data_IF_264759784897
#
_entry.id   IF_264759784897
#
_cell.length_a   1.000
_cell.length_b   1.000
_cell.length_c   1.000
_cell.angle_alpha   90.00
_cell.angle_beta   90.00
_cell.angle_gamma   90.00
#
_symmetry.space_group_name_H-M   'P 1'
#
loop_
_entity.id
_entity.type
_entity.pdbx_description
1 polymer ?
#
# COMPACT_ATOMS: atom_id res chain seq x y z
N UNK A 1 38.75 -4.19 34.39
CA UNK A 1 36.80 -4.55 33.26
C UNK A 1 36.50 -3.09 33.82
N UNK A 2 36.26 -2.48 32.59
CA UNK A 2 34.69 -1.67 32.70
C UNK A 2 33.55 -1.99 32.14
N UNK A 3 32.56 -1.83 32.59
CA UNK A 3 31.60 -2.15 32.49
C UNK A 3 30.85 -0.50 31.80
N UNK A 4 30.50 -0.70 30.49
CA UNK A 4 30.20 0.36 29.89
C UNK A 4 28.38 0.19 29.73
N UNK A 5 27.89 0.71 30.57
CA UNK A 5 26.38 0.92 30.27
C UNK A 5 25.87 1.21 29.17
N UNK A 6 25.43 0.77 28.28
CA UNK A 6 24.54 1.13 27.13
C UNK A 6 23.06 1.45 27.65
N UNK A 7 22.97 3.10 27.36
CA UNK A 7 21.71 3.69 27.92
C UNK A 7 20.40 3.19 26.48
N UNK A 8 19.75 2.66 26.55
CA UNK A 8 18.84 2.73 26.26
C UNK A 8 17.53 3.58 26.08
N UNK A 9 17.96 4.15 24.97
CA UNK A 9 16.79 4.90 24.54
C UNK A 9 15.57 4.77 24.96
N UNK A 10 14.80 5.36 25.51
CA UNK A 10 13.36 4.67 26.35
C UNK A 10 12.25 5.31 24.74
N UNK A 11 11.77 4.56 23.66
CA UNK A 11 10.63 4.87 22.76
C UNK A 11 9.67 5.22 23.43
N UNK A 12 9.28 6.74 23.65
CA UNK A 12 8.01 7.48 24.23
C UNK A 12 7.11 7.15 23.27
N UNK A 13 6.72 6.00 24.49
CA UNK A 13 5.01 6.05 23.62
C UNK A 13 4.54 7.35 23.47
N UNK A 14 3.60 7.82 22.35
CA UNK A 14 2.80 9.42 22.48
C UNK A 14 1.74 8.82 23.11
N UNK A 15 1.61 8.62 24.14
CA UNK A 15 -0.21 8.98 24.43
C UNK A 15 -1.03 9.95 23.96
N UNK A 16 -1.17 10.33 22.45
CA UNK A 16 -1.79 11.42 22.14
C UNK A 16 -3.22 10.94 22.82
N UNK A 17 -4.05 11.86 23.47
CA UNK A 17 -5.25 11.37 23.76
C UNK A 17 -5.95 11.43 22.54
N UNK A 18 -7.05 10.25 22.42
CA UNK A 18 -7.78 9.65 21.71
C UNK A 18 -8.69 10.80 20.55
N UNK A 19 -8.37 12.30 21.29
CA UNK A 19 -9.77 13.21 20.84
C UNK A 19 -8.81 14.50 19.69
N UNK A 20 -7.50 14.02 19.10
CA UNK A 20 -6.39 15.14 18.26
C UNK A 20 -6.60 14.56 16.52
N UNK A 21 -7.43 13.78 16.18
CA UNK A 21 -8.20 13.56 15.25
C UNK A 21 -9.10 12.94 14.62
N UNK A 22 -10.09 14.10 14.21
CA UNK A 22 -11.45 13.88 14.62
C UNK A 22 -11.95 12.95 13.01
N UNK A 23 -10.92 12.88 12.35
CA UNK A 23 -11.35 12.02 11.30
C UNK A 23 -10.85 10.30 10.80
N UNK A 24 -9.91 9.93 12.48
CA UNK A 24 -9.72 8.74 12.43
C UNK A 24 -10.38 8.17 13.57
N UNK A 25 -11.30 7.01 13.09
CA UNK A 25 -12.15 6.40 14.29
C UNK A 25 -11.49 5.10 15.11
N UNK A 26 -11.25 5.13 16.04
CA UNK A 26 -10.85 3.72 16.86
C UNK A 26 -12.42 2.94 16.82
N UNK A 27 -11.96 1.86 16.51
CA UNK A 27 -12.44 0.97 17.03
C UNK A 27 -12.38 -0.60 17.13
N UNK A 28 -13.20 -1.01 17.71
CA UNK A 28 -12.42 -2.58 18.55
C UNK A 28 -12.62 -3.76 17.23
N UNK A 29 -11.53 -5.01 17.61
CA UNK A 29 -12.06 -5.69 16.19
C UNK A 29 -13.48 -6.54 16.37
N UNK A 30 -14.04 -6.57 17.31
CA UNK A 30 -15.56 -7.13 17.75
C UNK A 30 -16.64 -5.98 16.84
N UNK A 31 -16.64 -5.33 16.97
CA UNK A 31 -17.19 -4.43 16.57
C UNK A 31 -16.85 -4.15 15.20
N UNK A 32 -15.61 -4.26 14.65
CA UNK A 32 -15.27 -4.46 13.23
C UNK A 32 -15.89 -5.05 12.41
N UNK A 33 -15.82 -6.42 12.80
CA UNK A 33 -16.14 -7.58 12.47
C UNK A 33 -17.69 -8.10 12.38
N UNK A 34 -18.26 -7.32 13.25
CA UNK A 34 -19.96 -6.87 13.00
C UNK A 34 -20.22 -6.18 11.53
N UNK A 35 -19.37 -5.75 11.44
CA UNK A 35 -20.59 -4.50 10.09
C UNK A 35 -19.93 -5.74 8.76
N UNK A 36 -21.06 -5.40 7.82
CA UNK A 36 -20.53 -5.72 6.72
C UNK A 36 -19.54 -5.84 5.96
N UNK A 37 -19.00 -6.84 5.54
CA UNK A 37 -17.79 -6.90 4.38
C UNK A 37 -18.11 -6.42 3.00
N UNK A 38 -17.34 -5.38 2.92
CA UNK A 38 -17.48 -4.06 1.67
C UNK A 38 -16.08 -5.06 0.79
N UNK A 39 -16.22 -5.21 -0.35
CA UNK A 39 -15.31 -5.02 -1.47
C UNK A 39 -14.54 -6.32 -1.63
N UNK A 40 -15.13 -7.58 -1.44
CA UNK A 40 -14.63 -8.64 -1.84
C UNK A 40 -15.72 -9.15 -2.73
N UNK A 41 -15.22 -9.93 -3.96
CA UNK A 41 -16.08 -11.09 -4.53
C UNK A 41 -15.39 -11.71 -5.23
N UNK A 42 -15.85 -13.08 -5.50
CA UNK A 42 -15.41 -13.80 -5.47
C UNK A 42 -15.22 -14.36 -7.22
N UNK A 43 -13.91 -14.36 -7.70
CA UNK A 43 -13.51 -14.49 -9.09
C UNK A 43 -13.11 -13.44 -9.75
N UNK A 44 -11.93 -14.25 -10.42
CA UNK A 44 -11.19 -13.03 -10.82
C UNK A 44 -11.58 -12.05 -12.03
N UNK A 45 -12.60 -12.04 -12.25
CA UNK A 45 -13.42 -11.05 -13.15
C UNK A 45 -13.86 -10.01 -12.10
N UNK A 46 -13.35 -9.13 -11.87
CA UNK A 46 -13.91 -8.25 -10.69
C UNK A 46 -14.77 -7.53 -11.74
N UNK A 47 -16.23 -7.50 -11.79
CA UNK A 47 -17.05 -6.62 -12.69
C UNK A 47 -16.50 -5.72 -13.56
N UNK A 48 -16.27 -6.19 -14.93
CA UNK A 48 -15.57 -4.91 -16.08
C UNK A 48 -16.53 -3.27 -15.62
N UNK A 49 -15.83 -2.53 -15.16
CA UNK A 49 -16.61 -1.37 -14.84
C UNK A 49 -16.33 -0.63 -13.17
N UNK A 50 -15.32 0.21 -13.44
CA UNK A 50 -15.38 1.39 -12.07
C UNK A 50 -16.39 0.81 -11.14
N UNK A 51 -15.46 0.38 -10.41
CA UNK A 51 -16.29 -0.12 -9.22
C UNK A 51 -15.86 1.33 -8.09
N UNK A 52 -16.57 2.54 -7.88
CA UNK A 52 -16.38 3.53 -7.15
C UNK A 52 -16.05 2.63 -5.50
N UNK A 53 -16.45 2.30 -5.57
CA UNK A 53 -16.06 1.64 -3.82
C UNK A 53 -14.95 0.39 -4.01
N UNK A 54 -14.04 0.30 -2.51
CA UNK A 54 -12.91 -0.92 -2.23
C UNK A 54 -13.04 -2.26 -3.38
N UNK A 55 -12.57 -2.80 -3.52
CA UNK A 55 -12.54 -3.84 -3.78
C UNK A 55 -11.08 -4.66 -3.75
N UNK A 56 -11.04 -6.03 -2.73
CA UNK A 56 -9.47 -6.42 -2.28
C UNK A 56 -8.83 -6.73 -3.95
N UNK A 57 -10.07 -7.63 -4.67
CA UNK A 57 -9.67 -8.39 -6.00
C UNK A 57 -9.02 -7.53 -7.33
N UNK A 58 -9.35 -6.16 -7.41
CA UNK A 58 -8.95 -5.32 -8.13
C UNK A 58 -9.24 -4.11 -8.02
N UNK A 59 -8.70 -3.23 -6.88
CA UNK A 59 -9.07 -1.70 -6.29
C UNK A 59 -9.22 -1.09 -7.64
N UNK A 60 -10.52 -0.35 -7.40
CA UNK A 60 -10.37 1.07 -7.98
C UNK A 60 -8.93 1.90 -8.45
N UNK A 61 -9.14 2.43 -9.62
CA UNK A 61 -7.76 3.38 -9.84
C UNK A 61 -8.09 4.39 -10.40
N UNK A 62 -7.30 5.27 -10.94
CA UNK A 62 -7.77 6.93 -12.26
C UNK A 62 -7.16 5.99 -12.93
N UNK A 63 -8.64 6.36 -14.04
CA UNK A 63 -9.09 6.03 -15.38
C UNK A 63 -10.15 7.17 -15.31
N UNK A 64 -9.82 7.18 -17.31
CA UNK A 64 -10.70 8.23 -17.83
C UNK A 64 -12.80 8.43 -17.22
N UNK A 65 -12.91 7.58 -17.02
CA UNK A 65 -14.38 7.44 -16.73
C UNK A 65 -14.71 8.29 -14.99
N UNK A 66 -13.78 8.20 -14.01
CA UNK A 66 -14.10 8.86 -12.94
C UNK A 66 -13.05 10.10 -12.67
N UNK A 67 -11.71 10.23 -13.50
CA UNK A 67 -11.23 11.21 -13.27
C UNK A 67 -11.66 12.50 -13.70
N UNK A 68 -11.28 13.32 -12.45
CA UNK A 68 -12.10 14.93 -12.71
C UNK A 68 -10.62 15.87 -12.96
N UNK A 69 -10.53 16.71 -13.85
CA UNK A 69 -9.44 17.94 -13.88
C UNK A 69 -9.71 18.45 -12.84
N UNK A 70 -8.44 19.00 -12.42
CA UNK A 70 -8.89 20.46 -12.00
C UNK A 70 -9.02 22.06 -12.42
N UNK A 71 -9.25 22.64 -12.33
CA UNK A 71 -9.23 24.12 -12.82
C UNK A 71 -8.37 24.47 -13.68
N UNK A 72 -8.69 25.06 -14.75
CA UNK A 72 -7.75 25.56 -16.34
C UNK A 72 -6.98 26.34 -15.47
N UNK A 73 -6.90 27.11 -14.17
CA UNK A 73 -6.13 27.61 -13.38
C UNK A 73 -4.89 26.89 -12.86
N UNK A 74 -4.60 25.73 -13.12
CA UNK A 74 -3.70 24.92 -12.81
C UNK A 74 -3.40 24.09 -13.37
N UNK A 75 -1.68 24.06 -13.82
CA UNK A 75 -1.12 23.59 -14.82
C UNK A 75 -0.94 22.02 -14.09
N UNK A 76 -0.82 20.70 -14.68
CA UNK A 76 -0.54 20.28 -14.46
C UNK A 76 1.21 19.56 -14.68
N UNK A 77 2.43 19.71 -13.67
CA UNK A 77 3.50 19.67 -14.13
C UNK A 77 4.63 18.20 -13.95
N UNK A 78 3.86 17.50 -12.50
CA UNK A 78 4.16 16.25 -12.54
C UNK A 78 3.32 15.54 -11.62
N UNK A 79 3.83 14.06 -11.95
CA UNK A 79 3.09 12.97 -11.59
C UNK A 79 4.19 11.79 -11.26
N UNK A 80 3.63 11.55 -9.71
CA UNK A 80 4.59 10.61 -9.33
C UNK A 80 3.19 9.43 -8.47
N UNK A 81 3.45 8.45 -8.91
CA UNK A 81 2.48 6.91 -8.25
C UNK A 81 3.11 5.44 -7.67
N UNK A 82 2.74 5.74 -6.60
CA UNK A 82 2.92 4.33 -6.23
C UNK A 82 1.75 2.94 -6.02
N UNK A 83 1.41 2.04 -6.64
CA UNK A 83 1.04 1.16 -6.69
C UNK A 83 1.53 -0.37 -6.29
N UNK A 84 0.51 -1.29 -5.89
CA UNK A 84 0.49 -2.42 -4.86
C UNK A 84 0.43 -3.39 -6.27
N UNK A 85 1.14 -4.72 -6.54
CA UNK A 85 1.26 -5.88 -7.52
C UNK A 85 -0.12 -5.88 -7.51
N UNK A 86 -0.01 -6.72 -8.53
CA UNK A 86 -2.01 -7.30 -9.17
C UNK A 86 -2.20 -8.78 -8.11
N UNK A 87 -3.01 -9.48 -8.53
CA UNK A 87 -3.52 -10.94 -8.32
C UNK A 87 -2.26 -11.87 -8.34
N UNK A 88 -1.97 -12.70 -7.32
CA UNK A 88 -1.03 -13.67 -6.90
C UNK A 88 -1.57 -14.81 -6.39
N UNK A 89 -0.81 -15.67 -6.50
CA UNK A 89 -0.86 -17.13 -5.60
C UNK A 89 -0.48 -16.58 -4.44
N UNK A 90 -0.95 -17.21 -3.46
CA UNK A 90 -0.56 -17.09 -1.83
C UNK A 90 1.40 -17.00 -2.06
N UNK A 91 2.17 -16.52 -0.54
CA UNK A 91 2.86 -17.05 -0.19
C UNK A 91 3.33 -18.59 0.17
N UNK A 92 4.15 -19.17 -0.08
CA UNK A 92 4.26 -20.82 0.28
C UNK A 92 4.20 -20.34 1.86
N UNK A 93 5.09 -20.01 2.76
CA UNK A 93 4.24 -19.66 4.14
C UNK A 93 2.48 -19.71 4.68
N UNK A 94 2.24 -19.35 4.28
CA UNK A 94 0.76 -18.74 3.48
C UNK A 94 -0.07 -20.29 3.60
N UNK A 95 0.22 -21.14 2.53
CA UNK A 95 -0.20 -22.23 1.93
C UNK A 95 -0.50 -23.14 3.02
N UNK A 96 -2.36 -23.52 3.11
CA UNK A 96 -2.38 -24.64 4.38
C UNK A 96 -1.89 -25.91 3.73
N UNK A 97 -1.83 -26.79 4.73
CA UNK A 97 -1.69 -28.49 4.47
C UNK A 97 -2.52 -29.13 3.32
N UNK A 98 -3.33 -28.67 3.03
CA UNK A 98 -4.35 -29.05 1.79
C UNK A 98 -4.13 -28.30 0.60
N UNK A 99 -3.46 -27.52 0.28
CA UNK A 99 -3.16 -26.86 -0.74
C UNK A 99 -2.39 -28.12 -1.84
N UNK A 100 -2.29 -28.08 -2.60
CA UNK A 100 -1.25 -28.49 -4.14
C UNK A 100 -0.33 -27.41 -4.05
N UNK A 101 0.68 -27.80 -3.55
CA UNK A 101 2.10 -27.04 -3.96
C UNK A 101 2.76 -27.42 -5.13
N UNK A 102 2.77 -26.99 -6.11
CA UNK A 102 3.91 -27.20 -6.85
C UNK A 102 4.90 -27.25 -7.20
N UNK A 103 5.87 -28.19 -7.36
CA UNK A 103 7.07 -28.15 -6.83
C UNK A 103 8.38 -27.57 -7.65
N UNK A 104 7.49 -26.88 -8.93
CA UNK A 104 8.41 -26.27 -10.26
C UNK A 104 8.28 -24.85 -9.82
N UNK A 105 7.44 -24.18 -9.07
CA UNK A 105 7.09 -23.02 -8.97
C UNK A 105 7.31 -22.20 -8.11
N UNK A 106 8.36 -21.10 -8.24
CA UNK A 106 8.57 -20.27 -6.75
C UNK A 106 7.60 -19.34 -6.32
N UNK A 107 7.03 -19.85 -5.11
CA UNK A 107 5.65 -18.95 -4.84
C UNK A 107 6.13 -17.62 -4.26
N UNK A 108 5.54 -16.61 -4.12
CA UNK A 108 4.08 -16.26 -5.06
C UNK A 108 4.45 -16.30 -6.35
N UNK A 109 3.56 -16.37 -7.01
CA UNK A 109 3.66 -15.18 -8.73
C UNK A 109 2.11 -15.10 -9.06
N UNK A 110 2.56 -14.16 -9.88
CA UNK A 110 1.58 -13.29 -10.60
C UNK A 110 0.42 -14.75 -10.90
N UNK A 111 -1.05 -14.33 -10.98
CA UNK A 111 -1.40 -14.95 -11.99
C UNK A 111 -2.67 -14.36 -13.02
N UNK A 112 -2.86 -15.13 -14.13
CA UNK A 112 -2.74 -15.07 -15.75
C UNK A 112 -3.76 -13.75 -15.45
N UNK A 113 -5.00 -14.03 -14.19
CA UNK A 113 -5.93 -12.47 -13.73
C UNK A 113 -4.89 -11.27 -13.47
N UNK A 114 -4.20 -11.52 -12.72
CA UNK A 114 -2.76 -10.00 -12.18
C UNK A 114 -2.43 -10.20 -13.48
N UNK A 115 -2.06 -10.29 -14.47
CA UNK A 115 -1.27 -9.96 -15.94
C UNK A 115 -2.38 -9.45 -16.57
N UNK A 116 -3.35 -9.48 -17.12
CA UNK A 116 -4.98 -9.01 -17.59
C UNK A 116 -5.03 -7.52 -16.48
N UNK A 117 -5.28 -7.97 -15.46
CA UNK A 117 -5.32 -6.78 -14.78
C UNK A 117 -4.18 -5.32 -14.34
N UNK A 118 -2.88 -5.77 -14.44
CA UNK A 118 -2.10 -4.91 -14.85
C UNK A 118 -1.81 -4.54 -16.15
N UNK A 119 -2.46 -5.05 -17.09
CA UNK A 119 -2.91 -4.29 -18.34
C UNK A 119 -3.30 -3.63 -18.79
N UNK A 120 -4.44 -3.95 -18.11
CA UNK A 120 -5.84 -2.55 -17.85
C UNK A 120 -5.80 -1.81 -16.93
N UNK A 121 -4.44 -1.40 -15.85
CA UNK A 121 -4.17 -0.80 -15.16
C UNK A 121 -3.21 0.45 -16.10
N UNK A 122 -2.38 -0.42 -16.72
CA UNK A 122 -1.29 0.73 -17.62
C UNK A 122 -2.18 0.93 -18.68
N UNK A 123 -3.40 0.65 -19.23
CA UNK A 123 -4.60 1.27 -19.90
C UNK A 123 -5.51 2.23 -19.37
N UNK A 124 -5.82 2.44 -18.38
CA UNK A 124 -6.48 3.07 -17.38
C UNK A 124 -5.57 4.60 -17.32
N UNK A 125 -4.43 4.14 -16.85
CA UNK A 125 -3.35 5.43 -16.77
C UNK A 125 -3.30 6.08 -18.10
N UNK A 126 -2.70 5.56 -18.81
CA UNK A 126 -2.27 6.07 -20.55
C UNK A 126 -3.65 6.86 -20.58
N UNK A 127 -5.42 6.25 -20.37
CA UNK A 127 -6.26 7.17 -21.08
C UNK A 127 -6.30 8.74 -20.11
N UNK A 128 -5.83 8.70 -18.96
CA UNK A 128 -6.15 9.75 -18.13
C UNK A 128 -4.83 10.65 -18.18
N UNK A 129 -3.23 10.30 -18.55
CA UNK A 129 -2.21 11.17 -18.66
C UNK A 129 -2.04 11.07 -20.24
N UNK A 130 -2.25 10.34 -20.83
CA UNK A 130 -2.14 10.25 -22.65
C UNK A 130 -3.14 11.37 -22.85
N UNK A 131 -4.36 10.25 -22.97
CA UNK A 131 -5.38 10.74 -24.04
C UNK A 131 -6.44 12.22 -23.36
N UNK A 132 -6.66 11.85 -21.51
CA UNK A 132 -7.11 13.52 -21.74
C UNK A 132 -6.48 14.43 -21.43
N UNK A 133 -5.31 14.37 -20.55
CA UNK A 133 -4.52 15.14 -20.72
C UNK A 133 -3.43 15.89 -21.17
N UNK A 134 -2.93 14.74 -22.25
CA UNK A 134 -1.71 15.08 -22.99
C UNK A 134 -0.47 14.95 -22.42
N UNK A 135 -0.36 14.49 -21.18
CA UNK A 135 0.88 14.75 -20.14
C UNK A 135 1.99 13.91 -20.55
N UNK A 136 1.29 12.97 -20.33
CA UNK A 136 2.24 11.63 -21.19
C UNK A 136 2.78 11.61 -22.78
N UNK A 137 4.04 11.33 -23.23
CA UNK A 137 4.47 11.53 -24.73
C UNK A 137 4.21 10.20 -25.47
N UNK A 138 3.83 10.50 -26.66
CA UNK A 138 3.10 9.30 -27.45
C UNK A 138 4.34 8.36 -27.83
N UNK A 139 5.33 8.63 -27.78
CA UNK A 139 6.10 7.74 -27.90
C UNK A 139 7.12 7.57 -26.38
N UNK A 140 7.75 6.44 -25.74
CA UNK A 140 8.69 6.64 -24.41
C UNK A 140 9.72 7.36 -24.49
N UNK A 141 9.99 8.13 -23.32
CA UNK A 141 11.23 8.94 -23.91
C UNK A 141 11.60 8.85 -22.25
N UNK A 142 12.55 7.94 -22.25
CA UNK A 142 13.36 7.57 -20.68
C UNK A 142 13.65 9.06 -19.92
N UNK A 143 13.99 10.23 -20.62
CA UNK A 143 14.41 11.67 -20.24
C UNK A 143 12.98 12.40 -19.05
N UNK A 144 12.17 11.64 -19.99
CA UNK A 144 10.56 12.45 -19.40
C UNK A 144 9.90 11.47 -18.32
N UNK A 145 9.89 10.37 -18.66
CA UNK A 145 9.25 9.06 -17.67
C UNK A 145 9.99 7.66 -17.32
N UNK A 146 9.93 7.79 -16.01
CA UNK A 146 10.81 6.95 -15.56
C UNK A 146 9.32 5.58 -14.66
N UNK A 147 10.15 4.48 -14.50
CA UNK A 147 9.76 3.43 -14.23
C UNK A 147 10.82 2.56 -13.19
N UNK A 148 10.21 2.36 -12.12
CA UNK A 148 10.71 1.41 -10.30
C UNK A 148 9.56 0.40 -10.35
N UNK A 149 10.65 -0.88 -9.66
CA UNK A 149 9.48 -1.72 -9.37
C UNK A 149 10.92 -2.32 -8.32
N UNK A 150 10.48 -3.01 -7.04
CA UNK A 150 11.12 -3.63 -5.96
C UNK A 150 12.09 -5.19 -6.69
N UNK A 151 12.65 -5.33 -5.98
CA UNK A 151 13.40 -6.53 -6.35
C UNK A 151 12.81 -7.47 -5.85
N UNK A 152 11.84 -7.86 -6.89
CA UNK A 152 10.56 -8.72 -6.43
C UNK A 152 10.07 -9.36 -7.57
N UNK A 153 9.93 -10.75 -8.18
CA UNK A 153 9.44 -11.03 -9.22
C UNK A 153 8.09 -10.86 -9.40
N UNK A 154 6.72 -10.72 -8.55
CA UNK A 154 5.47 -10.56 -8.69
C UNK A 154 5.41 -9.03 -8.85
N UNK A 155 6.66 -8.01 -8.85
CA UNK A 155 6.24 -6.40 -9.12
C UNK A 155 6.62 -6.53 -10.67
N UNK A 156 8.04 -6.87 -11.00
CA UNK A 156 8.28 -7.17 -11.76
C UNK A 156 7.79 -7.63 -13.20
N UNK A 157 6.83 -8.80 -12.94
CA UNK A 157 5.49 -9.59 -13.56
C UNK A 157 4.75 -8.79 -14.30
N UNK A 158 4.04 -7.13 -13.04
CA UNK A 158 3.43 -6.59 -13.47
C UNK A 158 3.79 -5.02 -13.86
N UNK A 159 5.06 -4.75 -13.92
CA UNK A 159 5.67 -4.53 -14.49
C UNK A 159 6.02 -4.80 -16.30
N UNK A 160 6.20 -5.82 -16.86
CA UNK A 160 5.94 -5.99 -17.94
C UNK A 160 4.74 -6.29 -18.26
N UNK A 161 3.48 -6.29 -17.76
CA UNK A 161 1.99 -6.51 -18.15
C UNK A 161 1.36 -4.76 -18.25
N UNK A 162 2.00 -4.25 -17.50
CA UNK A 162 1.45 -2.61 -17.44
C UNK A 162 2.00 -2.11 -18.45
N UNK A 163 2.98 -1.89 -18.58
CA UNK A 163 3.91 -1.02 -20.07
C UNK A 163 2.99 -1.67 -21.47
N UNK A 164 3.00 -2.84 -21.55
CA UNK A 164 1.85 -3.04 -22.30
C UNK A 164 0.40 -2.45 -22.81
N UNK A 165 0.20 -1.90 -21.86
CA UNK A 165 -1.03 -1.33 -21.57
C UNK A 165 -0.81 0.14 -21.96
N UNK A 166 0.96 0.63 -21.49
CA UNK A 166 0.42 2.36 -21.82
C UNK A 166 1.31 2.72 -22.98
N UNK A 167 3.00 1.52 -23.54
CA UNK A 167 3.38 1.70 -24.71
C UNK A 167 3.55 0.87 -25.20
N UNK A 168 2.74 0.34 -26.26
CA UNK A 168 2.76 -1.10 -26.64
C UNK A 168 3.81 -1.34 -28.01
N UNK A 169 4.68 -2.13 -27.44
CA UNK A 169 5.87 -2.53 -28.22
C UNK A 169 7.17 -1.65 -28.11
N UNK A 170 6.97 -0.63 -26.96
CA UNK A 170 8.31 0.20 -26.80
C UNK A 170 9.00 -0.49 -25.85
N UNK A 171 10.66 -0.69 -25.76
CA UNK A 171 11.57 -0.75 -24.72
C UNK A 171 11.69 -0.26 -23.84
N UNK A 172 11.12 -0.54 -22.79
CA UNK A 172 11.04 0.44 -21.43
C UNK A 172 11.75 -0.19 -20.44
N UNK A 173 12.69 0.40 -19.51
CA UNK A 173 13.39 -0.30 -18.57
C UNK A 173 13.26 0.25 -17.44
N UNK A 174 12.99 -0.22 -16.45
CA UNK A 174 12.67 0.04 -15.00
C UNK A 174 13.73 0.30 -14.37
N UNK A 175 14.06 1.25 -13.29
CA UNK A 175 14.96 1.12 -12.67
C UNK A 175 15.18 0.21 -11.63
N UNK A 176 16.13 -0.44 -11.22
CA UNK A 176 16.07 -1.34 -10.08
C UNK A 176 17.80 -0.61 -8.96
N UNK A 177 17.12 -1.04 -7.88
CA UNK A 177 18.05 -0.83 -6.88
C UNK A 177 18.38 -2.15 -6.20
N UNK A 178 19.47 -1.66 -5.52
CA UNK A 178 20.32 -3.45 -4.62
C UNK A 178 19.53 -2.81 -3.45
N UNK A 179 19.46 -1.46 -2.69
CA UNK A 179 18.96 -1.17 -1.47
C UNK A 179 18.08 0.11 -1.65
N UNK A 180 16.76 -0.76 -2.02
CA UNK A 180 15.28 -0.20 -2.47
C UNK A 180 14.60 0.00 -1.34
N UNK A 181 14.23 1.94 -0.72
CA UNK A 181 13.75 2.19 0.20
C UNK A 181 12.05 1.99 -0.59
N UNK A 182 11.49 1.28 -1.76
CA UNK A 182 10.44 1.48 -2.08
C UNK A 182 9.33 -0.24 -1.36
N UNK A 183 10.36 -1.08 -1.41
CA UNK A 183 9.80 -1.85 -0.31
C UNK A 183 10.38 -1.50 0.84
N UNK A 184 9.55 -1.62 1.97
CA UNK A 184 9.77 -1.92 2.83
C UNK A 184 10.76 -2.35 3.97
N UNK A 185 11.67 -2.92 3.39
CA UNK A 185 12.95 -3.93 3.62
C UNK A 185 13.71 -3.16 4.35
N UNK A 186 14.10 -1.99 4.81
CA UNK A 186 15.02 -1.68 5.29
C UNK A 186 14.52 -2.01 6.96
N UNK A 187 16.34 -2.55 7.24
CA UNK A 187 15.75 -2.77 9.16
C UNK A 187 15.96 -1.45 10.00
N UNK A 188 14.90 -1.42 10.84
CA UNK A 188 14.40 -0.61 11.60
C UNK A 188 13.92 -1.14 12.88
N UNK A 189 14.77 -1.15 13.90
CA UNK A 189 14.47 -1.45 15.22
C UNK A 189 13.17 -0.61 15.91
N UNK A 190 13.19 0.45 15.50
CA UNK A 190 12.02 1.55 16.17
C UNK A 190 10.79 1.08 15.37
N UNK A 191 10.85 1.12 14.08
CA UNK A 191 9.90 0.44 13.36
C UNK A 191 9.19 -0.40 14.02
N UNK A 192 9.81 -1.48 14.39
CA UNK A 192 9.41 -3.11 14.45
C UNK A 192 8.67 -2.97 16.11
N UNK A 193 9.04 -2.42 16.89
CA UNK A 193 8.85 -1.86 18.18
C UNK A 193 7.75 -1.08 18.28
N UNK A 194 7.59 -0.63 17.46
CA UNK A 194 6.28 0.78 17.25
C UNK A 194 5.01 -0.18 17.09
N UNK A 195 5.57 -1.15 15.61
CA UNK A 195 4.46 -1.80 15.27
C UNK A 195 4.00 -3.37 16.35
N UNK A 196 5.03 -3.55 17.22
CA UNK A 196 4.78 -4.50 18.67
C UNK A 196 3.82 -3.54 19.72
N UNK A 197 4.39 -2.86 19.83
CA UNK A 197 4.11 -1.74 20.57
C UNK A 197 2.22 -1.37 19.94
N UNK A 198 1.54 -1.57 19.22
CA UNK A 198 0.16 -0.73 18.34
C UNK A 198 -0.30 -2.23 18.92
N UNK A 199 0.41 -3.28 18.49
CA UNK A 199 -0.27 -4.88 18.79
C UNK A 199 -0.44 -5.21 20.04
N UNK A 200 -0.12 -4.47 20.94
CA UNK A 200 0.04 -4.52 22.35
C UNK A 200 -0.76 -3.95 23.19
N UNK A 201 -1.63 -3.13 22.48
CA UNK A 201 -2.89 -2.10 23.16
C UNK A 201 -3.94 -2.77 23.89
N UNK A 202 -4.89 -2.07 24.80
CA UNK A 202 -6.00 -2.73 24.90
C UNK A 202 -7.30 -2.98 24.13
N UNK A 203 -7.11 -2.67 22.70
CA UNK A 203 -7.71 -2.37 21.76
C UNK A 203 -7.27 -3.55 20.65
N UNK A 204 -6.25 -3.73 21.03
CA UNK A 204 -5.77 -5.33 20.02
C UNK A 204 -6.26 -6.41 20.40
N UNK A 205 -6.84 -7.19 19.87
CA UNK A 205 -7.49 -8.52 20.11
C UNK A 205 -6.31 -9.61 20.48
N UNK A 206 -6.79 -10.21 21.65
CA UNK A 206 -6.00 -11.25 21.68
C UNK A 206 -6.16 -12.79 20.52
N UNK A 207 -5.63 -12.88 19.59
CA UNK A 207 -5.60 -13.60 18.94
C UNK A 207 -6.54 -15.63 19.51
N UNK A 208 -5.76 -15.69 20.73
CA UNK A 208 -6.24 -16.92 21.75
C UNK A 208 -7.78 -16.62 22.04
N UNK A 209 -8.37 -15.30 22.01
CA UNK A 209 -9.88 -14.86 22.38
C UNK A 209 -10.58 -15.29 21.23
N UNK A 210 -10.22 -15.38 20.04
CA UNK A 210 -11.13 -15.49 18.80
C UNK A 210 -11.31 -16.48 18.08
N UNK A 211 -12.55 -16.76 17.73
CA UNK A 211 -12.77 -18.80 17.97
C UNK A 211 -12.72 -18.87 16.56
N UNK A 212 -11.97 -18.10 15.93
CA UNK A 212 -12.04 -18.12 14.43
C UNK A 212 -10.59 -18.64 13.95
N UNK A 213 -9.64 -19.00 15.00
CA UNK A 213 -8.22 -19.11 15.12
C UNK A 213 -8.23 -21.04 15.10
N UNK A 214 -9.00 -21.41 16.26
CA UNK A 214 -9.32 -22.46 16.32
C UNK A 214 -9.97 -23.30 15.41
N UNK A 215 -10.82 -22.80 14.85
CA UNK A 215 -11.88 -23.62 13.78
C UNK A 215 -11.20 -24.01 12.80
N UNK A 216 -10.23 -22.55 12.24
CA UNK A 216 -9.76 -22.76 10.61
C UNK A 216 -8.55 -23.65 11.57
N UNK A 217 -7.58 -23.95 12.21
CA UNK A 217 -6.66 -24.39 12.78
C UNK A 217 -6.80 -26.53 13.14
N UNK A 218 -8.20 -26.38 13.76
CA UNK A 218 -8.90 -27.34 13.46
C UNK A 218 -9.48 -28.16 12.35
N UNK A 219 -9.74 -27.14 10.93
CA UNK A 219 -9.98 -27.60 9.97
C UNK A 219 -8.86 -28.16 8.70
N UNK A 220 -8.25 -26.96 8.98
CA UNK A 220 -6.84 -27.59 8.28
C UNK A 220 -5.19 -28.43 8.87
N UNK A 221 -5.71 -28.90 9.97
CA UNK A 221 -5.16 -29.66 10.82
C UNK A 221 -3.48 -28.94 10.84
N UNK A 222 -3.92 -27.70 11.28
CA UNK A 222 -2.22 -26.80 11.87
C UNK A 222 -2.31 -26.30 13.58
N UNK A 223 -1.60 -26.19 14.18
CA UNK A 223 -1.50 -25.36 15.24
C UNK A 223 -0.14 -24.87 14.91
N UNK A 224 -0.36 -23.93 17.16
CA UNK A 224 1.02 -22.64 16.88
C UNK A 224 2.20 -23.54 17.17
N UNK A 225 2.53 -24.78 17.02
CA UNK A 225 3.63 -25.03 17.09
C UNK A 225 4.71 -25.42 15.79
N UNK A 226 3.77 -25.94 15.08
CA UNK A 226 4.02 -25.93 13.90
C UNK A 226 3.72 -25.10 12.83
N UNK A 227 2.91 -24.40 12.88
CA UNK A 227 2.52 -23.56 11.86
C UNK A 227 2.50 -22.01 12.72
N UNK A 228 3.43 -21.10 13.24
CA UNK A 228 3.25 -20.06 13.92
C UNK A 228 3.18 -19.16 13.71
N UNK A 229 3.53 -18.67 12.41
CA UNK A 229 3.24 -17.92 11.82
C UNK A 229 1.18 -17.85 11.50
N UNK A 230 0.82 -18.44 11.64
CA UNK A 230 -0.62 -18.75 11.32
C UNK A 230 -1.41 -18.30 12.93
N UNK A 231 -0.76 -17.63 13.98
CA UNK A 231 -1.23 -17.71 15.24
C UNK A 231 -0.56 -16.25 16.34
N UNK A 232 -0.21 -15.28 15.12
CA UNK A 232 0.20 -14.34 15.79
C UNK A 232 -0.11 -12.77 14.69
N UNK A 233 -1.13 -12.64 13.88
CA UNK A 233 -2.06 -12.37 12.72
C UNK A 233 -2.57 -13.26 11.82
N UNK A 234 -3.91 -12.57 11.44
CA UNK A 234 -5.05 -13.41 10.72
C UNK A 234 -4.31 -13.22 9.40
N UNK A 235 -3.13 -12.44 9.02
CA UNK A 235 -2.59 -12.45 7.65
C UNK A 235 -2.02 -13.77 7.12
N UNK A 236 -2.01 -14.73 7.67
CA UNK A 236 -1.66 -15.89 6.76
C UNK A 236 -2.91 -16.80 6.29
N UNK A 237 -4.18 -16.68 7.22
CA UNK A 237 -5.00 -16.87 6.57
C UNK A 237 -6.04 -15.80 5.44
N UNK A 238 -6.01 -14.95 5.91
CA UNK A 238 -6.24 -13.48 4.85
C UNK A 238 -5.84 -13.70 3.33
N UNK A 239 -4.48 -13.87 3.64
CA UNK A 239 -3.54 -14.16 2.18
C UNK A 239 -4.09 -15.32 1.36
N UNK A 240 -4.15 -16.55 1.66
CA UNK A 240 -4.62 -17.80 1.49
C UNK A 240 -5.81 -17.65 0.79
N UNK A 241 -7.15 -17.47 1.85
CA UNK A 241 -8.26 -17.35 1.52
C UNK A 241 -8.44 -15.88 0.27
N UNK A 242 -8.02 -15.19 0.23
CA UNK A 242 -8.30 -13.84 -0.71
C UNK A 242 -7.17 -14.41 -2.35
N UNK A 243 -6.20 -14.77 -1.84
CA UNK A 243 -5.31 -15.28 -3.17
C UNK A 243 -6.77 -16.55 -4.02
N UNK A 244 -6.77 -17.28 -3.61
CA UNK A 244 -7.67 -18.43 -4.06
C UNK A 244 -8.97 -18.24 -4.45
N UNK A 245 -9.81 -16.50 -3.27
CA UNK A 245 -10.95 -16.12 -4.15
C UNK A 245 -10.94 -15.21 -5.34
N UNK A 246 -10.03 -14.50 -5.41
CA UNK A 246 -9.23 -13.32 -6.46
C UNK A 246 -9.12 -14.54 -7.60
N UNK A 247 -8.18 -15.33 -7.63
CA UNK A 247 -7.99 -16.40 -8.58
C UNK A 247 -9.30 -16.89 -9.39
N UNK A 248 -10.53 -16.97 -8.14
CA UNK A 248 -12.01 -18.16 -8.50
C UNK A 248 -12.12 -19.21 -8.52
N UNK A 249 -11.01 -19.72 -7.30
CA UNK A 249 -10.93 -21.06 -6.69
C UNK A 249 -11.63 -21.45 -5.35
N UNK A 250 -12.47 -22.44 -5.35
CA UNK A 250 -12.86 -22.85 -4.00
C UNK A 250 -12.15 -22.37 -3.29
N UNK A 251 -13.09 -22.42 -1.60
CA UNK A 251 -12.03 -21.87 -0.54
C UNK A 251 -13.20 -23.29 -0.08
N UNK A 252 -12.15 -23.72 0.82
CA UNK A 252 -12.47 -24.60 1.82
C UNK A 252 -13.55 -24.18 3.44
N UNK A 253 -14.20 -23.03 3.53
CA UNK A 253 -14.61 -22.54 4.41
C UNK A 253 -15.67 -22.15 4.44
N UNK A 254 -16.90 -21.79 5.63
CA UNK A 254 -18.17 -21.38 5.50
C UNK A 254 -17.63 -20.07 5.28
N UNK A 255 -18.94 -19.28 4.64
CA UNK A 255 -19.10 -17.90 4.50
C UNK A 255 -19.21 -17.15 5.27
N UNK A 256 -19.01 -17.54 7.04
CA UNK A 256 -18.62 -16.82 8.16
C UNK A 256 -17.97 -16.57 8.27
N UNK A 257 -17.00 -17.65 8.47
CA UNK A 257 -15.38 -17.81 8.37
C UNK A 257 -14.72 -17.12 7.82
N UNK A 258 -14.79 -17.15 6.08
CA UNK A 258 -14.40 -16.25 5.81
C UNK A 258 -14.46 -14.50 5.75
N UNK A 259 -15.80 -13.96 6.27
CA UNK A 259 -15.80 -13.04 6.31
C UNK A 259 -15.38 -12.68 7.54
N UNK A 260 -15.40 -13.22 8.23
CA UNK A 260 -14.61 -12.70 9.77
C UNK A 260 -12.71 -12.96 9.39
N UNK A 261 -12.24 -13.58 8.71
CA UNK A 261 -10.99 -13.56 8.32
C UNK A 261 -10.98 -12.13 7.58
N UNK A 262 -12.02 -12.02 6.87
CA UNK A 262 -11.31 -10.53 5.65
C UNK A 262 -11.54 -9.38 6.42
N UNK A 263 -12.45 -9.41 7.35
CA UNK A 263 -12.78 -8.17 8.44
C UNK A 263 -11.77 -8.10 9.34
N UNK A 264 -11.27 -8.91 9.66
CA UNK A 264 -10.26 -9.10 10.81
C UNK A 264 -8.60 -8.53 10.15
N UNK A 265 -8.63 -9.01 8.92
CA UNK A 265 -7.35 -8.71 8.07
C UNK A 265 -7.69 -7.55 7.92
N UNK A 266 -8.48 -6.51 7.03
CA UNK A 266 -8.48 -5.11 7.07
C UNK A 266 -8.97 -4.37 8.80
N UNK A 267 -9.34 -4.50 9.72
CA UNK A 267 -9.30 -3.96 10.68
C UNK A 267 -7.73 -4.36 11.61
N UNK A 268 -7.09 -5.47 11.13
CA UNK A 268 -5.39 -5.59 11.79
C UNK A 268 -4.79 -3.73 10.95
N UNK A 269 -5.01 -3.99 9.77
CA UNK A 269 -4.63 -3.43 8.43
C UNK A 269 -4.95 -1.64 9.06
N UNK A 270 -6.08 -1.38 9.30
CA UNK A 270 -6.86 -0.01 9.61
C UNK A 270 -6.18 0.57 11.07
N UNK A 271 -6.31 -0.13 12.01
CA UNK A 271 -5.71 -0.54 12.99
C UNK A 271 -4.10 -0.06 13.40
N UNK A 272 -3.22 -1.02 12.53
CA UNK A 272 -2.26 -0.53 12.59
C UNK A 272 -1.13 1.06 11.51
N UNK A 273 -1.82 0.74 10.35
CA UNK A 273 -1.56 1.94 9.53
C UNK A 273 -2.30 2.96 9.30
N UNK A 274 -3.34 2.76 10.47
CA UNK A 274 -4.18 4.32 9.97
C UNK A 274 -5.05 4.94 11.56
N UNK A 275 -5.38 4.00 11.75
CA UNK A 275 -6.69 4.55 13.14
C UNK A 275 -5.30 4.65 14.33
N UNK A 276 -4.81 4.03 14.46
CA UNK A 276 -3.86 3.78 15.81
C UNK A 276 -3.13 4.98 15.98
N UNK A 277 -3.26 5.86 17.02
CA UNK A 277 -2.15 6.80 17.12
C UNK A 277 -1.09 6.90 16.90
N UNK A 278 0.02 5.68 17.08
CA UNK A 278 1.45 5.73 16.83
C UNK A 278 1.77 5.61 15.48
N UNK A 279 0.45 5.40 14.52
CA UNK A 279 0.38 4.80 13.11
C UNK A 279 1.22 6.04 12.42
N UNK A 280 1.56 7.26 12.34
CA UNK A 280 2.09 8.07 11.69
C UNK A 280 3.61 7.95 12.59
N UNK A 281 3.71 7.92 13.40
CA UNK A 281 5.35 7.06 14.29
C UNK A 281 5.51 6.55 13.60
N UNK A 282 5.79 5.38 13.05
CA UNK A 282 5.40 3.97 12.80
C UNK A 282 6.25 4.30 11.08
N UNK A 283 5.13 5.11 10.71
CA UNK A 283 5.11 5.13 9.23
C UNK A 283 6.61 5.98 8.86
N UNK A 284 6.42 6.91 10.04
CA UNK A 284 8.02 7.91 9.69
C UNK A 284 9.34 7.06 9.84
N UNK A 285 9.35 5.90 10.60
CA UNK A 285 10.76 5.19 10.29
C UNK A 285 10.91 4.16 9.23
N UNK A 286 9.31 3.45 9.12
CA UNK A 286 9.35 2.21 8.36
C UNK A 286 9.53 3.28 6.73
N UNK A 287 9.06 4.09 6.03
CA UNK A 287 8.55 4.65 4.93
C UNK A 287 8.73 6.34 5.28
N UNK A 288 9.80 6.90 5.80
CA UNK A 288 10.38 8.24 5.64
C UNK A 288 11.05 8.07 4.72
N UNK A 289 12.05 7.18 4.42
CA UNK A 289 13.51 7.28 3.36
C UNK A 289 12.40 7.42 1.47
N UNK A 290 11.70 6.85 1.70
CA UNK A 290 11.02 6.59 0.36
C UNK A 290 10.01 8.17 0.23
N UNK A 291 9.23 8.56 1.64
CA UNK A 291 8.89 9.65 1.49
C UNK A 291 9.18 11.13 1.07
N UNK A 292 10.72 11.22 1.63
CA UNK A 292 11.56 12.28 1.84
C UNK A 292 12.13 12.38 0.14
N UNK A 293 12.57 11.17 -0.47
CA UNK A 293 12.74 10.87 -1.85
C UNK A 293 11.73 11.24 -2.66
N UNK A 294 10.67 11.43 -1.99
CA UNK A 294 9.05 12.36 -3.00
C UNK A 294 9.25 13.55 -2.83
N UNK A 295 9.32 13.89 -1.88
CA UNK A 295 9.18 14.96 -1.72
C UNK A 295 10.70 16.03 -2.21
N UNK A 296 11.71 15.32 -2.55
CA UNK A 296 12.89 15.91 -2.91
C UNK A 296 12.58 16.29 -4.54
N UNK A 297 11.57 14.81 -5.35
CA UNK A 297 11.14 15.08 -6.54
C UNK A 297 10.20 16.25 -6.79
N UNK A 298 9.36 16.85 -5.98
CA UNK A 298 8.93 17.48 -6.06
C UNK A 298 9.74 18.98 -5.47
N UNK A 299 10.42 19.53 -4.83
CA UNK A 299 11.70 20.42 -5.09
C UNK A 299 12.21 20.44 -6.24
N UNK A 300 12.64 19.35 -6.87
CA UNK A 300 13.41 19.18 -8.08
C UNK A 300 12.84 19.45 -9.17
N UNK A 301 11.04 19.45 -9.35
CA UNK A 301 10.31 19.90 -10.05
C UNK A 301 10.17 21.44 -9.94
N UNK A 302 9.71 22.32 -8.87
CA UNK A 302 9.88 23.41 -8.45
C UNK A 302 11.25 24.12 -8.83
N UNK A 303 12.45 23.86 -8.71
CA UNK A 303 13.74 24.89 -9.09
C UNK A 303 14.00 24.28 -10.69
N UNK A 304 13.08 23.30 -11.33
CA UNK A 304 13.58 23.04 -13.10
C UNK A 304 14.87 21.65 -12.82
N UNK A 305 15.46 21.38 -12.00
CA UNK A 305 16.67 20.12 -11.87
C UNK A 305 16.09 19.24 -12.20
N UNK A 306 14.71 18.52 -11.95
CA UNK A 306 14.36 17.18 -12.53
C UNK A 306 13.97 17.64 -13.66
N UNK A 307 14.27 16.60 -14.79
CA UNK A 307 13.32 16.43 -15.93
C UNK A 307 12.34 15.41 -16.08
N UNK A 308 12.30 14.26 -15.47
CA UNK A 308 11.51 13.37 -15.25
C UNK A 308 10.00 13.91 -15.14
N UNK A 309 8.75 14.23 -15.74
CA UNK A 309 7.33 14.60 -15.35
C UNK A 309 6.90 13.59 -14.89
N UNK A 310 7.01 12.36 -15.33
CA UNK A 310 6.26 11.35 -14.89
C UNK A 310 7.05 10.01 -14.12
N UNK A 311 6.86 9.70 -12.85
CA UNK A 311 7.70 8.82 -12.26
C UNK A 311 6.32 7.32 -11.91
N UNK A 312 6.32 6.24 -12.33
CA UNK A 312 5.63 5.08 -11.59
C UNK A 312 6.06 3.88 -10.64
N UNK A 313 5.91 3.83 -9.30
CA UNK A 313 6.41 3.24 -8.45
C UNK A 313 5.60 1.41 -8.81
N UNK A 314 5.90 0.14 -8.79
CA UNK A 314 5.27 -0.68 -8.45
C UNK A 314 5.89 -1.55 -7.18
N UNK A 315 4.96 -1.46 -6.25
CA UNK A 315 5.84 -2.08 -4.85
C UNK A 315 4.65 -3.23 -4.06
N UNK A 316 4.69 -3.02 -2.94
CA UNK A 316 3.74 -4.18 -1.93
C UNK A 316 2.47 -3.47 -1.37
N UNK A 317 1.76 -4.39 -0.45
CA UNK A 317 0.66 -3.55 -0.03
C UNK A 317 1.29 -3.14 1.76
N UNK A 318 2.31 -3.66 1.90
CA UNK A 318 3.68 -2.89 3.07
C UNK A 318 3.91 -1.79 2.60
N UNK A 319 4.57 -1.67 1.34
CA UNK A 319 4.73 -0.35 1.01
C UNK A 319 3.44 1.11 0.63
N UNK A 320 2.48 0.14 0.85
CA UNK A 320 1.05 1.29 0.07
C UNK A 320 0.60 1.53 1.94
N UNK A 321 0.84 0.83 2.99
CA UNK A 321 0.77 0.56 4.19
C UNK A 321 1.36 1.63 4.63
N UNK A 322 3.13 1.29 4.31
CA UNK A 322 3.61 2.41 5.69
C UNK A 322 3.57 3.71 4.72
N UNK A 323 3.49 3.97 3.67
CA UNK A 323 2.84 5.23 3.08
C UNK A 323 1.84 5.84 3.63
N UNK A 324 0.45 4.89 3.90
CA UNK A 324 -0.75 5.61 4.63
C UNK A 324 -0.67 5.76 5.87
N UNK A 325 0.29 4.89 6.50
CA UNK A 325 0.46 5.25 8.29
C UNK A 325 1.29 6.84 8.49
N UNK A 326 2.28 6.70 7.36
CA UNK A 326 3.40 7.94 7.63
C UNK A 326 2.61 9.02 7.40
N UNK A 327 1.16 9.33 6.23
CA UNK A 327 0.49 9.98 5.88
C UNK A 327 -0.57 10.59 6.57
N UNK A 328 -1.24 9.85 7.70
CA UNK A 328 -2.21 9.09 8.38
C UNK A 328 -3.18 10.62 8.81
N UNK A 329 -1.72 11.34 9.47
CA UNK A 329 -2.62 13.04 9.96
C UNK A 329 -2.40 14.01 8.71
N UNK A 330 -2.23 13.67 7.57
CA UNK A 330 -2.02 14.30 6.39
C UNK A 330 -3.30 14.47 5.40
N UNK A 331 -3.76 12.86 5.86
CA UNK A 331 -5.00 12.55 4.52
C UNK A 331 -5.91 11.90 5.21
N UNK A 332 -7.12 12.22 4.51
CA UNK A 332 -8.46 11.25 5.69
C UNK A 332 -9.10 10.40 4.52
N UNK A 333 -8.95 8.99 4.94
CA UNK A 333 -9.80 7.73 4.46
C UNK A 333 -11.23 7.36 4.90
N UNK A 334 -11.57 8.01 5.82
CA UNK A 334 -12.57 7.41 6.47
C UNK A 334 -12.18 5.95 7.48
N UNK A 335 -11.68 5.21 6.39
CA UNK A 335 -11.41 4.00 7.46
C UNK A 335 -10.37 3.39 6.20
N UNK A 336 -9.31 3.03 6.72
CA UNK A 336 -8.47 2.47 5.81
C UNK A 336 -9.02 0.55 5.82
N UNK A 337 -8.72 -0.03 4.83
CA UNK A 337 -8.69 -1.29 4.01
C UNK A 337 -7.37 -2.06 3.72
N UNK A 338 -6.79 -2.87 4.08
CA UNK A 338 -5.79 -3.73 3.74
C UNK A 338 -5.53 -3.39 2.47
N UNK A 339 -4.50 -2.93 1.75
CA UNK A 339 -4.91 -2.29 -0.08
C UNK A 339 -4.79 -3.34 -0.65
N UNK A 340 -6.14 -2.93 -1.82
CA UNK A 340 -6.29 -4.06 -2.51
C UNK A 340 -5.19 -4.63 -3.71
N UNK A 341 -5.15 -5.63 -4.77
CA UNK A 341 -4.58 -5.98 -5.25
C UNK A 341 -4.73 -4.81 -6.33
N UNK A 342 -3.51 -3.92 -6.91
CA UNK A 342 -3.11 -2.83 -7.79
C UNK A 342 -3.97 -1.70 -7.40
N UNK A 343 -3.94 -1.65 -5.81
CA UNK A 343 -4.16 -0.32 -4.94
C UNK A 343 -3.01 0.58 -5.42
N UNK A 344 -3.40 1.96 -5.65
CA UNK A 344 -2.81 3.11 -5.80
C UNK A 344 -2.76 4.45 -5.52
N UNK A 345 -1.67 5.16 -5.01
CA UNK A 345 -1.78 6.18 -4.51
C UNK A 345 -1.24 7.62 -5.25
N UNK A 346 -1.50 8.62 -5.80
CA UNK A 346 -1.07 9.10 -6.72
C UNK A 346 -0.90 10.53 -6.64
N UNK A 347 0.42 11.15 -6.65
CA UNK A 347 1.04 12.46 -6.42
C UNK A 347 0.68 13.17 -7.66
N UNK A 348 -0.15 14.36 -8.15
CA UNK A 348 -0.01 15.02 -8.90
C UNK A 348 0.58 16.48 -8.68
N UNK A 349 1.09 17.05 -9.19
CA UNK A 349 1.96 18.34 -8.46
C UNK A 349 1.89 19.41 -9.49
N UNK A 350 0.90 20.68 -9.19
CA UNK A 350 0.42 21.50 -10.41
C UNK A 350 0.84 22.81 -10.05
N UNK A 351 0.72 23.99 -10.90
CA UNK A 351 1.36 25.07 -11.07
C UNK A 351 0.47 25.95 -10.79
N UNK A 352 -0.38 27.04 -10.12
CA UNK A 352 -1.09 27.95 -10.39
C UNK A 352 -0.67 28.87 -11.24
N UNK A 353 -1.85 29.81 -11.61
CA UNK A 353 -1.43 31.02 -12.27
C UNK A 353 -0.58 32.08 -11.84
N UNK A 354 -0.48 31.93 -10.56
CA UNK A 354 0.16 32.61 -9.58
C UNK A 354 1.60 32.28 -9.05
N UNK A 355 1.76 31.42 -10.09
CA UNK A 355 3.09 30.43 -9.81
C UNK A 355 3.21 30.03 -8.72
N UNK A 356 2.12 29.85 -7.61
CA UNK A 356 2.32 29.15 -6.42
C UNK A 356 1.95 27.28 -6.93
N UNK A 357 2.54 26.48 -6.09
CA UNK A 357 2.24 25.30 -6.40
C UNK A 357 1.37 24.30 -5.09
N UNK A 358 0.50 23.34 -5.88
CA UNK A 358 0.01 22.63 -5.12
C UNK A 358 -0.23 20.99 -5.52
N UNK A 359 -0.26 20.39 -4.38
CA UNK A 359 -0.19 19.03 -4.70
C UNK A 359 -1.68 18.92 -4.52
N UNK A 360 -1.90 17.53 -5.22
CA UNK A 360 -2.94 16.44 -5.40
C UNK A 360 -2.76 14.99 -5.28
N UNK A 361 -3.25 14.38 -3.70
CA UNK A 361 -3.33 13.33 -3.26
C UNK A 361 -4.96 12.72 -4.18
N UNK A 362 -4.18 11.42 -4.59
CA UNK A 362 -5.36 10.44 -4.97
C UNK A 362 -5.32 9.21 -4.82
N UNK A 363 -6.43 8.50 -3.96
CA UNK A 363 -6.68 6.93 -3.17
C UNK A 363 -7.27 6.08 -3.70
N UNK A 364 -7.07 4.69 -5.12
CA UNK A 364 -8.35 4.65 -5.59
C UNK A 364 -9.08 5.26 -6.48
N UNK A 365 -8.28 6.25 -7.06
CA UNK A 365 -8.47 6.79 -8.14
C UNK A 365 -9.48 8.08 -7.82
N UNK A 366 -9.80 8.41 -6.47
CA UNK A 366 -10.48 9.28 -6.02
C UNK A 366 -9.64 10.66 -5.23
N UNK A 367 -9.79 12.09 -5.69
CA UNK A 367 -9.12 12.74 -4.95
C UNK A 367 -9.34 12.64 -3.42
N UNK A 368 -8.41 12.57 -2.82
CA UNK A 368 -8.29 12.46 -0.87
C UNK A 368 -8.08 14.14 -0.33
N UNK A 369 -7.07 14.45 -0.74
CA UNK A 369 -6.39 15.98 -0.54
C UNK A 369 -5.81 16.77 -2.09
N UNK A 370 -6.57 17.99 -1.76
CA UNK A 370 -5.59 18.96 -2.90
C UNK A 370 -5.40 20.34 -1.93
N UNK A 371 -4.04 20.58 -2.08
CA UNK A 371 -3.50 21.57 -0.88
C UNK A 371 -1.78 22.30 -1.31
N UNK A 372 -1.74 23.51 -1.17
CA UNK A 372 -0.72 23.70 -1.23
C UNK A 372 0.58 23.03 -1.00
N UNK A 373 1.65 23.11 -1.99
CA UNK A 373 2.84 21.90 -1.61
C UNK A 373 3.41 21.99 -0.70
N UNK A 374 3.50 23.86 0.53
CA UNK A 374 4.23 24.08 1.22
C UNK A 374 3.76 23.42 2.70
N UNK A 375 2.46 23.23 3.04
CA UNK A 375 1.50 21.87 3.60
C UNK A 375 1.81 20.87 3.69
N UNK A 376 2.55 20.01 2.83
CA UNK A 376 3.38 18.35 2.59
C UNK A 376 4.07 18.60 2.92
N UNK A 377 5.49 19.86 2.89
CA UNK A 377 6.88 19.69 2.94
C UNK A 377 6.84 19.93 4.50
N UNK A 378 6.19 21.35 5.20
CA UNK A 378 5.51 21.03 6.49
C UNK A 378 5.55 20.20 7.90
N UNK A 379 4.50 19.41 6.63
CA UNK A 379 4.35 18.18 7.47
C UNK A 379 5.27 17.12 7.89
N UNK A 380 6.23 16.94 6.58
CA UNK A 380 7.21 16.16 6.67
C UNK A 380 8.08 16.58 7.83
N UNK A 381 8.75 17.76 7.50
CA UNK A 381 9.23 18.61 8.76
C UNK A 381 8.58 18.42 10.29
N UNK A 382 7.55 19.13 10.81
CA UNK A 382 7.12 19.34 11.85
C UNK A 382 7.20 17.66 12.44
N UNK A 383 7.17 16.12 11.80
CA UNK A 383 7.22 15.16 11.83
C UNK A 383 8.72 14.74 11.94
N UNK A 384 10.28 15.86 11.79
CA UNK A 384 11.49 15.39 11.57
C UNK A 384 11.60 14.13 10.65
N UNK A 385 10.59 13.76 9.66
CA UNK A 385 10.73 12.40 8.96
C UNK A 385 12.23 12.00 8.12
N UNK A 386 12.78 13.23 7.44
CA UNK A 386 14.32 12.64 7.27
C UNK A 386 15.15 12.42 8.14
N UNK A 387 14.99 12.79 9.53
CA UNK A 387 16.24 12.51 10.59
C UNK A 387 15.97 11.08 11.58
N UNK A 388 14.09 10.79 11.37
CA UNK A 388 13.84 9.80 11.81
C UNK A 388 14.12 8.54 10.96
N UNK A 389 13.79 8.89 9.85
CA UNK A 389 14.54 7.43 8.71
C UNK A 389 15.49 7.00 8.42
N UNK A 390 16.53 8.13 8.90
CA UNK A 390 17.84 7.82 8.42
C UNK A 390 18.43 6.90 9.64
N UNK A 391 17.98 7.06 10.35
CA UNK A 391 18.49 6.09 12.39
C UNK A 391 18.34 4.52 11.44
N UNK A 392 17.15 4.24 10.78
CA UNK A 392 16.80 2.97 10.50
C UNK A 392 18.02 2.46 9.44
N UNK A 393 18.65 3.74 8.57
CA UNK A 393 19.30 3.05 7.28
C UNK A 393 21.00 2.84 7.46
N UNK A 394 21.18 2.91 8.84
CA UNK A 394 22.45 3.08 9.91
C UNK A 394 22.65 1.40 10.58
N UNK A 395 21.81 0.64 10.44
CA UNK A 395 21.41 -0.62 11.06
C UNK A 395 21.89 -2.20 10.22
#
# INVERSE_FOLDING_TARGET
MKFSTVAGIATTVVVASAEANGHRQLISAPDYVSRPLSGFHHGSQSPLGVSETYNYCNMPRTNAYTYQNVSSDYELIYVELIHRHHKRTPYASNMLPGDTKDPNTSYPQITNGGEIDSFNHGKDLWSVYHDILGFLPEEYDPELVSYRYTNNNITHAVFNSLIKGMYPGANVTAELRELDNLEPNIPCSQADDLKAAIRSTDLWYEESNMTIYNELADQDGINKTGYPGFFGSIDHFFDNLSSKTCAGDAVNVTQEQFDTVMKLGHWEYDYTFYSSPNATEYGKYRYGNFTTELASHFEQVIDGSRTIKYQHNIAHDGSMSGLVALLSDFIDLGFFQWPGMGSEMVFQLYKANNEDYYLRIMYGGKEIKFTPIEDFFNYLDDLDVAEASAQCSDE
#
